data_IF_890577475982
#
_entry.id   IF_890577475982
#
_cell.length_a   1.000
_cell.length_b   1.000
_cell.length_c   1.000
_cell.angle_alpha   90.00
_cell.angle_beta   90.00
_cell.angle_gamma   90.00
#
_symmetry.space_group_name_H-M   'P 1'
#
loop_
_entity.id
_entity.type
_entity.pdbx_description
1 polymer ?
#
# COMPACT_ATOMS: atom_id res chain seq x y z
N UNK A 1 0.98 -10.44 -24.89
CA UNK A 1 1.38 -10.55 -23.26
C UNK A 1 2.77 -10.75 -23.43
N UNK A 2 2.94 -9.95 -22.79
CA UNK A 2 4.49 -9.69 -23.07
C UNK A 2 5.45 -10.55 -21.45
N UNK A 3 6.69 -11.20 -22.57
CA UNK A 3 7.28 -11.98 -21.49
C UNK A 3 7.68 -11.83 -20.25
N UNK A 4 7.84 -10.42 -19.71
CA UNK A 4 7.92 -9.67 -18.68
C UNK A 4 6.87 -9.25 -18.01
N UNK A 5 5.77 -9.64 -18.06
CA UNK A 5 4.35 -9.88 -16.81
C UNK A 5 4.21 -11.12 -16.37
N UNK A 6 4.94 -12.28 -17.69
CA UNK A 6 4.88 -13.60 -17.42
C UNK A 6 6.08 -14.09 -15.89
N UNK A 7 7.15 -13.36 -16.06
CA UNK A 7 8.05 -13.41 -15.02
C UNK A 7 8.13 -12.77 -13.71
N UNK A 8 7.25 -11.40 -14.17
CA UNK A 8 6.86 -10.91 -12.53
C UNK A 8 5.70 -11.51 -11.93
N UNK A 9 5.17 -12.49 -12.33
CA UNK A 9 3.95 -13.04 -11.41
C UNK A 9 4.16 -14.09 -11.29
N UNK A 10 5.36 -14.90 -11.66
CA UNK A 10 6.21 -15.80 -11.29
C UNK A 10 7.24 -15.27 -9.87
N UNK A 11 8.13 -14.03 -9.94
CA UNK A 11 8.45 -14.34 -9.18
C UNK A 11 7.68 -13.36 -7.61
N UNK A 12 6.98 -12.67 -8.20
CA UNK A 12 5.96 -12.04 -6.83
C UNK A 12 5.14 -12.09 -6.79
N UNK A 13 4.57 -13.71 -7.17
CA UNK A 13 2.94 -14.52 -6.89
C UNK A 13 2.09 -13.62 -5.75
N UNK A 14 3.19 -14.03 -4.48
CA UNK A 14 2.16 -13.41 -3.39
C UNK A 14 1.64 -11.83 -3.05
N UNK A 15 2.66 -11.31 -3.78
CA UNK A 15 2.38 -9.64 -3.65
C UNK A 15 1.16 -9.53 -4.64
N UNK A 16 1.48 -9.98 -5.85
CA UNK A 16 0.38 -9.69 -7.28
C UNK A 16 -0.57 -10.55 -6.89
N UNK A 17 -0.91 -11.82 -6.00
CA UNK A 17 -2.22 -11.91 -5.26
C UNK A 17 -2.80 -11.07 -4.15
N UNK A 18 -2.26 -10.17 -3.14
CA UNK A 18 -2.25 -9.43 -2.55
C UNK A 18 -2.91 -8.53 -2.79
N UNK A 19 -2.27 -7.82 -4.28
CA UNK A 19 -3.10 -7.03 -4.59
C UNK A 19 -4.42 -7.42 -5.16
N UNK A 20 -3.99 -8.16 -6.51
CA UNK A 20 -5.49 -8.91 -6.60
C UNK A 20 -7.05 -8.54 -5.87
N UNK A 21 -6.75 -9.17 -4.71
CA UNK A 21 -7.31 -9.02 -3.55
C UNK A 21 -7.86 -8.39 -2.80
N UNK A 22 -6.93 -7.33 -2.61
CA UNK A 22 -6.82 -5.80 -1.93
C UNK A 22 -7.54 -5.09 -2.99
N UNK A 23 -7.52 -5.05 -4.43
CA UNK A 23 -8.54 -4.09 -6.03
C UNK A 23 -9.89 -4.81 -5.22
N UNK A 24 -10.32 -6.13 -5.52
CA UNK A 24 -11.49 -6.96 -5.16
C UNK A 24 -12.39 -6.20 -3.89
N UNK A 25 -11.83 -6.34 -2.59
CA UNK A 25 -12.27 -6.10 -1.57
C UNK A 25 -12.92 -4.46 -1.60
N UNK A 26 -11.31 -3.50 -1.80
CA UNK A 26 -11.65 -2.03 -2.14
C UNK A 26 -12.96 -1.90 -2.80
N UNK A 27 -12.92 -1.86 -4.18
CA UNK A 27 -14.69 -2.25 -4.96
C UNK A 27 -15.22 -2.99 -4.44
N UNK A 28 -15.70 -3.71 -4.10
CA UNK A 28 -16.50 -4.15 -2.71
C UNK A 28 -17.23 -3.40 -1.88
N UNK A 29 -16.01 -2.56 -1.47
CA UNK A 29 -16.63 -2.09 -0.28
C UNK A 29 -17.16 -0.69 -0.88
N UNK A 30 -16.62 -0.08 -1.99
CA UNK A 30 -16.98 1.31 -2.54
C UNK A 30 -18.95 1.00 -3.40
N UNK A 31 -18.75 -0.46 -3.44
CA UNK A 31 -20.37 -0.62 -4.14
C UNK A 31 -21.63 -0.87 -2.97
N UNK A 32 -20.80 -1.71 -1.98
CA UNK A 32 -21.62 -2.55 -0.79
C UNK A 32 -22.31 -1.05 -0.05
N UNK A 33 -20.90 -0.26 0.29
CA UNK A 33 -20.78 0.63 1.89
C UNK A 33 -21.45 2.09 1.18
N UNK A 34 -22.71 2.79 1.24
CA UNK A 34 -23.20 4.18 0.48
C UNK A 34 -22.39 5.03 1.44
N UNK A 35 -22.10 4.86 2.68
CA UNK A 35 -21.22 6.05 3.33
C UNK A 35 -19.91 6.55 3.56
N UNK A 36 -19.71 7.85 3.17
CA UNK A 36 -17.96 8.04 2.59
C UNK A 36 -17.44 7.78 3.26
N UNK A 37 -17.43 8.07 5.13
CA UNK A 37 -16.53 7.74 6.11
C UNK A 37 -16.42 6.99 6.11
N UNK A 38 -17.46 5.63 6.65
CA UNK A 38 -17.70 4.38 6.69
C UNK A 38 -16.72 3.69 5.59
N UNK A 39 -16.65 3.77 4.19
CA UNK A 39 -16.14 3.53 3.16
C UNK A 39 -14.53 3.87 3.52
N UNK A 40 -14.25 5.07 3.95
CA UNK A 40 -12.68 5.69 4.17
C UNK A 40 -12.01 4.52 4.94
N UNK A 41 -12.96 4.32 6.41
CA UNK A 41 -12.27 3.66 7.66
C UNK A 41 -12.28 2.15 7.34
N UNK A 42 -13.04 1.56 6.56
CA UNK A 42 -13.00 0.15 5.97
C UNK A 42 -11.78 0.30 5.06
N UNK A 43 -11.93 0.79 3.67
CA UNK A 43 -10.59 0.28 3.00
C UNK A 43 -9.16 1.19 4.22
N UNK A 44 -9.34 2.21 5.10
CA UNK A 44 -7.94 2.44 5.20
C UNK A 44 -6.88 0.93 5.95
N UNK A 45 -7.62 0.05 6.82
CA UNK A 45 -7.42 -0.92 6.88
C UNK A 45 -6.43 -2.06 6.20
N UNK A 46 -7.05 -2.07 4.93
CA UNK A 46 -7.00 -2.50 3.81
C UNK A 46 -5.71 -2.43 2.87
N UNK A 47 -5.38 -1.10 2.67
CA UNK A 47 -4.52 -0.18 2.48
C UNK A 47 -2.91 -0.49 3.46
N UNK A 48 -3.70 -0.03 4.36
CA UNK A 48 -1.96 -0.14 5.40
C UNK A 48 -2.20 -1.94 5.61
N UNK A 49 -2.67 -2.84 5.58
CA UNK A 49 -2.45 -4.45 5.61
C UNK A 49 -1.57 -4.90 4.53
N UNK A 50 -1.69 -3.97 3.49
CA UNK A 50 -1.45 -4.29 2.12
C UNK A 50 0.33 -3.59 1.88
N UNK A 51 0.66 -2.20 2.97
CA UNK A 51 1.83 -1.63 2.81
C UNK A 51 2.25 -2.65 3.64
N UNK A 52 2.15 -2.93 4.87
CA UNK A 52 2.34 -3.92 5.83
C UNK A 52 3.16 -5.27 5.15
N UNK A 53 2.05 -5.99 4.23
CA UNK A 53 2.61 -7.46 4.04
C UNK A 53 3.63 -6.51 3.08
N UNK A 54 3.59 -5.96 2.26
CA UNK A 54 4.77 -5.17 0.77
C UNK A 54 5.54 -5.55 2.00
N UNK A 55 6.16 -4.40 2.79
CA UNK A 55 7.52 -4.84 3.69
C UNK A 55 7.94 -5.52 4.34
N UNK A 56 7.07 -6.80 4.42
CA UNK A 56 7.69 -7.60 5.26
C UNK A 56 7.99 -8.92 3.90
N UNK A 57 7.64 -9.06 2.79
CA UNK A 57 7.89 -9.68 2.06
C UNK A 57 9.00 -9.16 0.72
N UNK A 58 8.77 -8.01 1.15
CA UNK A 58 10.00 -7.69 -0.16
C UNK A 58 11.63 -7.45 0.39
N UNK A 59 12.10 -8.28 -0.36
CA UNK A 59 13.78 -8.26 0.73
C UNK A 59 14.45 -7.34 0.36
N UNK A 60 15.71 -7.32 1.74
CA UNK A 60 15.94 -5.88 2.00
C UNK A 60 16.82 -4.97 1.30
N UNK A 61 16.95 -6.04 -0.26
CA UNK A 61 17.82 -5.00 -1.42
C UNK A 61 17.01 -4.43 -2.25
N UNK A 62 15.49 -4.58 -2.06
CA UNK A 62 15.01 -3.80 -3.32
C UNK A 62 15.14 -1.99 -2.14
N UNK A 63 14.96 -2.26 -0.74
CA UNK A 63 14.69 -1.64 0.27
C UNK A 63 15.83 -0.18 0.41
N UNK A 64 16.61 -0.54 0.35
CA UNK A 64 17.66 0.78 0.67
C UNK A 64 18.10 1.69 -0.48
N UNK A 65 18.04 0.96 -2.22
CA UNK A 65 18.25 1.85 -3.27
C UNK A 65 16.84 2.96 -3.79
N UNK A 66 15.89 3.32 -2.89
CA UNK A 66 14.84 4.25 -3.17
C UNK A 66 14.84 5.10 -2.16
N UNK A 67 15.00 6.45 -2.14
CA UNK A 67 14.36 7.09 -1.14
C UNK A 67 13.08 6.86 -1.06
N UNK A 68 13.11 6.57 0.60
CA UNK A 68 11.83 6.81 1.28
C UNK A 68 10.72 7.48 0.52
N UNK A 69 9.88 7.11 0.50
CA UNK A 69 8.91 8.36 -0.21
C UNK A 69 8.01 9.11 1.09
N UNK A 70 8.21 10.28 1.50
CA UNK A 70 8.16 11.37 2.37
C UNK A 70 6.78 11.21 2.81
N UNK A 71 6.63 10.11 3.85
CA UNK A 71 5.17 10.21 4.39
C UNK A 71 4.61 11.55 4.46
N UNK A 72 3.41 12.46 4.48
CA UNK A 72 3.54 13.77 4.91
C UNK A 72 3.15 13.97 5.97
N UNK A 73 2.82 13.06 7.23
CA UNK A 73 2.79 13.00 8.29
C UNK A 73 3.92 13.79 9.37
N UNK A 74 5.65 13.53 8.75
CA UNK A 74 6.54 13.59 9.21
C UNK A 74 6.95 14.90 9.09
N UNK A 75 6.19 15.99 7.89
CA UNK A 75 6.15 17.42 7.38
C UNK A 75 5.90 18.23 8.54
N UNK A 76 4.33 17.93 9.07
CA UNK A 76 3.86 18.98 10.15
C UNK A 76 4.75 18.90 11.76
N UNK A 77 5.31 17.65 11.53
CA UNK A 77 6.02 17.51 13.57
C UNK A 77 7.32 18.25 13.29
N UNK A 78 7.54 18.74 12.62
CA UNK A 78 8.94 19.34 12.02
C UNK A 78 9.11 20.76 12.23
N UNK A 79 7.65 21.57 11.47
CA UNK A 79 7.18 22.83 11.75
C UNK A 79 7.01 23.12 13.40
N UNK A 80 6.63 22.38 14.01
CA UNK A 80 5.83 22.61 15.29
C UNK A 80 7.39 22.89 16.36
N UNK A 81 8.78 21.82 15.81
CA UNK A 81 9.90 22.60 17.10
C UNK A 81 10.65 23.05 16.80
N UNK A 82 10.31 23.76 15.65
CA UNK A 82 11.60 25.06 15.59
C UNK A 82 10.87 26.82 15.83
N UNK A 83 10.26 26.81 16.73
CA UNK A 83 9.88 28.33 17.44
C UNK A 83 10.39 28.06 18.76
N UNK A 84 11.38 28.35 19.29
CA UNK A 84 11.96 29.09 20.74
C UNK A 84 12.10 30.12 20.22
#
# INVERSE_FOLDING_TARGET
MDKKLKEFYKNNKLITWAAVVGIVLTIGVLIVVPDEVTRFTLIMPIFAGFILFSILVTDDEELEDKPKPASPASREASKKSGKK
#
